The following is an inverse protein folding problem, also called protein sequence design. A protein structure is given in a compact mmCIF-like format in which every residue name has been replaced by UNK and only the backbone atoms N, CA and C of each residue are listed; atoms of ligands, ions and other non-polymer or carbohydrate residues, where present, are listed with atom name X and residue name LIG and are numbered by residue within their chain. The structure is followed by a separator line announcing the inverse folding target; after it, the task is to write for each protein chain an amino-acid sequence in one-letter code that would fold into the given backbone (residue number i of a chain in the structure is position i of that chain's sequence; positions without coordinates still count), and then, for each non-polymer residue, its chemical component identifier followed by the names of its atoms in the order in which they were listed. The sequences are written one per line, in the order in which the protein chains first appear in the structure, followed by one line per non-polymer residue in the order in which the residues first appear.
data_IF_486643334004
#
_entry.id   IF_486643334004
#
_cell.length_a   1.000
_cell.length_b   1.000
_cell.length_c   1.000
_cell.angle_alpha   90.00
_cell.angle_beta   90.00
_cell.angle_gamma   90.00
#
_symmetry.space_group_name_H-M   'P 1'
#
loop_
_entity.id
_entity.type
_entity.pdbx_description
1 polymer ?
#
# COMPACT_ATOMS: atom_id res chain seq x y z
N UNK A 1 25.87 42.42 48.02
CA UNK A 1 26.36 41.88 47.02
C UNK A 1 25.48 41.36 45.94
N UNK A 2 24.76 42.54 45.46
CA UNK A 2 25.51 42.82 43.83
C UNK A 2 25.56 41.37 42.74
N UNK A 3 25.03 41.72 41.73
CA UNK A 3 24.61 42.72 40.76
C UNK A 3 23.83 41.58 39.45
N UNK A 4 22.78 41.59 38.91
CA UNK A 4 22.17 42.83 37.94
C UNK A 4 23.00 42.68 36.31
N UNK A 5 22.29 42.60 35.50
CA UNK A 5 22.53 43.31 34.44
C UNK A 5 22.52 42.15 32.99
N UNK A 6 21.29 42.23 32.13
CA UNK A 6 20.84 42.50 30.98
C UNK A 6 21.61 42.22 29.70
N UNK A 7 20.36 41.63 29.10
CA UNK A 7 20.40 41.45 27.29
C UNK A 7 21.36 42.63 26.76
N UNK A 8 21.67 42.26 25.65
CA UNK A 8 20.95 43.19 24.24
C UNK A 8 20.56 42.40 22.96
N UNK A 9 19.57 42.60 22.11
CA UNK A 9 19.25 42.45 20.80
C UNK A 9 20.49 42.33 19.50
N UNK A 10 20.21 41.89 18.87
CA UNK A 10 21.11 42.73 17.37
C UNK A 10 20.21 42.06 16.74
N UNK A 11 19.01 43.09 15.67
CA UNK A 11 18.96 42.98 14.36
C UNK A 11 19.57 43.29 13.19
N UNK A 12 19.38 43.16 12.12
CA UNK A 12 18.72 43.33 10.71
C UNK A 12 20.29 43.20 9.68
N UNK A 13 20.34 43.25 8.31
CA UNK A 13 19.47 43.52 7.65
C UNK A 13 19.75 42.96 6.50
N UNK A 14 18.75 42.99 5.57
CA UNK A 14 18.55 42.79 3.65
C UNK A 14 19.49 43.13 3.40
N UNK A 15 19.52 42.02 2.27
CA UNK A 15 19.88 42.83 0.15
C UNK A 15 19.48 41.27 -0.30
N UNK A 16 18.64 42.01 -1.07
CA UNK A 16 17.92 41.28 -2.44
C UNK A 16 18.97 41.74 -3.69
N UNK A 17 19.00 40.92 -4.15
CA UNK A 17 19.76 41.22 -5.83
C UNK A 17 20.79 40.13 -6.59
N UNK A 18 20.66 39.77 -7.52
CA UNK A 18 19.96 39.75 -8.91
C UNK A 18 19.50 38.21 -9.76
N UNK A 19 19.05 38.56 -10.64
CA UNK A 19 18.86 37.62 -12.57
C UNK A 19 20.08 38.26 -12.89
N UNK A 20 20.58 37.22 -14.03
CA UNK A 20 20.76 37.73 -15.34
C UNK A 20 21.62 36.32 -16.17
N UNK A 21 19.81 35.93 -17.02
CA UNK A 21 20.80 34.81 -18.24
C UNK A 21 21.53 35.51 -19.10
N UNK A 22 22.27 34.56 -19.76
CA UNK A 22 22.68 35.07 -21.41
C UNK A 22 23.96 35.94 -21.33
N UNK A 23 25.03 35.14 -22.55
CA UNK A 23 25.21 34.20 -23.48
C UNK A 23 26.32 34.41 -24.15
N UNK A 24 27.08 33.64 -24.81
CA UNK A 24 28.05 33.58 -26.26
C UNK A 24 29.60 34.28 -25.84
N UNK A 25 30.22 33.85 -26.28
CA UNK A 25 31.71 33.98 -26.99
C UNK A 25 32.88 33.15 -26.85
N UNK A 26 32.95 31.89 -27.60
CA UNK A 26 34.20 31.52 -28.25
C UNK A 26 35.12 32.52 -29.09
N UNK A 27 36.10 31.88 -29.45
CA UNK A 27 37.35 31.09 -29.40
C UNK A 27 38.40 30.69 -28.90
N UNK A 28 38.95 29.59 -28.95
CA UNK A 28 40.68 29.62 -29.16
C UNK A 28 40.82 28.03 -28.95
N UNK A 29 41.19 27.29 -30.18
CA UNK A 29 41.86 25.96 -29.70
C UNK A 29 43.21 25.06 -29.02
N UNK A 30 42.85 24.41 -28.65
CA UNK A 30 44.01 23.49 -28.38
C UNK A 30 43.65 22.05 -28.63
N UNK A 31 43.53 20.96 -29.62
CA UNK A 31 43.88 19.33 -29.29
C UNK A 31 44.44 18.63 -28.43
N UNK A 32 43.75 17.66 -28.12
CA UNK A 32 44.13 16.23 -27.85
C UNK A 32 43.18 15.30 -27.55
N UNK A 33 43.49 13.87 -28.50
CA UNK A 33 42.36 12.93 -28.47
C UNK A 33 42.34 12.05 -27.47
N UNK A 34 40.83 11.63 -27.73
CA UNK A 34 40.96 10.00 -27.15
C UNK A 34 39.45 9.44 -27.29
N UNK A 35 38.49 9.69 -27.82
CA UNK A 35 37.90 8.24 -28.83
C UNK A 35 36.83 7.49 -27.61
N UNK A 36 35.34 7.94 -27.62
CA UNK A 36 34.14 6.44 -27.41
C UNK A 36 33.41 6.37 -28.46
N UNK A 37 32.70 5.40 -28.79
CA UNK A 37 31.79 5.02 -29.95
C UNK A 37 30.32 5.33 -29.48
N UNK A 38 30.14 6.92 -29.91
CA UNK A 38 28.13 6.92 -29.68
C UNK A 38 27.50 6.32 -30.99
N UNK A 39 26.28 5.98 -30.90
CA UNK A 39 25.27 5.46 -31.79
C UNK A 39 25.14 6.32 -33.15
N UNK A 40 24.83 5.57 -34.52
CA UNK A 40 23.87 6.97 -35.18
C UNK A 40 22.39 5.68 -35.65
N UNK A 41 21.77 6.88 -35.59
CA UNK A 41 20.46 5.96 -36.24
C UNK A 41 20.14 6.27 -37.71
N UNK A 42 20.19 5.85 -38.77
CA UNK A 42 18.97 5.91 -39.62
C UNK A 42 18.94 4.82 -40.79
N UNK A 43 17.81 4.53 -41.09
CA UNK A 43 17.04 3.26 -41.89
C UNK A 43 17.40 2.83 -43.17
N UNK A 44 17.59 1.40 -43.81
CA UNK A 44 17.82 0.82 -44.80
C UNK A 44 17.03 1.50 -46.34
N UNK A 45 18.03 1.69 -47.18
CA UNK A 45 17.34 1.70 -48.66
C UNK A 45 17.82 0.08 -49.22
N UNK A 46 16.81 0.43 -49.78
CA UNK A 46 16.97 -1.64 -50.34
C UNK A 46 16.94 -1.05 -51.84
N UNK A 47 18.29 -1.59 -51.87
CA UNK A 47 18.88 -1.90 -54.15
C UNK A 47 18.70 -2.94 -54.10
N UNK A 48 18.01 -3.26 -55.44
CA UNK A 48 18.06 -4.57 -55.91
C UNK A 48 19.12 -4.85 -56.95
N UNK A 49 19.95 -5.24 -56.91
CA UNK A 49 21.31 -5.46 -58.31
C UNK A 49 21.37 -7.23 -58.24
N UNK A 50 21.55 -7.40 -59.40
CA UNK A 50 20.87 -8.63 -59.62
C UNK A 50 22.77 -9.72 -59.47
N UNK A 51 22.80 -11.06 -59.57
CA UNK A 51 23.66 -12.10 -59.99
C UNK A 51 24.37 -12.03 -60.52
N UNK A 52 25.30 -12.83 -60.57
CA UNK A 52 26.12 -13.69 -61.27
C UNK A 52 27.44 -14.63 -60.00
N UNK A 53 27.30 -16.05 -61.28
CA UNK A 53 27.64 -16.97 -60.48
C UNK A 53 28.94 -17.28 -59.72
N UNK A 54 28.55 -19.15 -59.00
CA UNK A 54 29.60 -19.82 -58.81
C UNK A 54 30.91 -20.37 -58.29
N UNK A 55 31.24 -19.89 -56.87
CA UNK A 55 32.34 -20.95 -56.76
C UNK A 55 31.66 -21.44 -55.14
N UNK A 56 31.89 -23.01 -55.39
CA UNK A 56 31.50 -24.08 -54.00
C UNK A 56 32.89 -24.71 -53.75
N UNK A 57 32.68 -24.14 -52.16
CA UNK A 57 33.80 -25.00 -51.68
C UNK A 57 33.09 -25.46 -50.20
N UNK A 58 33.46 -26.36 -49.52
CA UNK A 58 32.18 -26.76 -48.11
C UNK A 58 33.94 -26.66 -46.72
N UNK A 59 32.96 -25.77 -46.38
CA UNK A 59 33.51 -26.02 -45.01
C UNK A 59 32.37 -25.04 -44.11
N UNK A 60 31.83 -26.07 -42.63
CA UNK A 60 31.59 -24.90 -41.58
C UNK A 60 30.01 -23.99 -41.61
N UNK A 61 29.05 -24.09 -41.93
CA UNK A 61 27.75 -23.69 -41.22
C UNK A 61 27.62 -24.33 -40.01
N UNK A 62 27.91 -23.83 -39.49
CA UNK A 62 27.27 -23.49 -37.69
C UNK A 62 26.15 -22.88 -38.29
N UNK A 63 25.12 -23.57 -37.64
CA UNK A 63 23.59 -22.53 -37.47
C UNK A 63 23.47 -21.80 -36.60
N UNK A 64 24.53 -20.32 -36.92
CA UNK A 64 24.18 -19.67 -35.92
C UNK A 64 22.78 -19.00 -36.73
N UNK A 65 21.67 -19.86 -36.16
CA UNK A 65 20.15 -19.10 -36.19
C UNK A 65 19.20 -19.64 -34.39
N UNK A 66 20.13 -18.99 -33.68
CA UNK A 66 19.62 -19.01 -32.15
C UNK A 66 17.94 -17.97 -32.41
N UNK A 67 16.98 -18.53 -33.00
CA UNK A 67 15.65 -18.10 -33.20
C UNK A 67 15.48 -16.95 -32.15
N UNK A 68 15.51 -15.73 -32.67
CA UNK A 68 14.95 -14.86 -31.85
C UNK A 68 13.52 -15.21 -31.24
N UNK A 69 13.16 -15.75 -30.25
CA UNK A 69 12.04 -16.32 -29.68
C UNK A 69 10.94 -14.82 -29.85
N UNK A 70 10.07 -15.65 -30.32
CA UNK A 70 8.78 -14.46 -30.84
C UNK A 70 8.07 -13.87 -29.73
N UNK A 71 8.55 -12.94 -29.49
CA UNK A 71 8.16 -12.04 -28.98
C UNK A 71 6.95 -11.10 -28.99
N UNK A 72 6.09 -11.07 -27.92
CA UNK A 72 4.48 -10.82 -28.04
C UNK A 72 3.97 -10.11 -26.82
N UNK A 73 3.85 -8.86 -26.81
CA UNK A 73 2.93 -8.49 -26.12
C UNK A 73 1.52 -8.34 -25.99
N UNK A 74 0.89 -8.51 -24.29
CA UNK A 74 -0.46 -9.38 -24.67
C UNK A 74 -1.45 -7.97 -23.90
N UNK A 75 -2.99 -7.87 -24.06
CA UNK A 75 -3.45 -7.00 -23.45
C UNK A 75 -3.82 -6.88 -21.76
N UNK A 76 -3.72 -8.72 -21.27
CA UNK A 76 -3.66 -9.05 -20.61
C UNK A 76 -3.08 -9.11 -19.30
N UNK A 77 -1.44 -8.24 -19.71
CA UNK A 77 -0.84 -7.57 -18.49
C UNK A 77 -1.35 -6.35 -17.81
N UNK A 78 -2.75 -5.86 -18.30
CA UNK A 78 -2.86 -4.57 -17.94
C UNK A 78 -4.00 -5.30 -16.89
N UNK A 79 -4.47 -6.08 -16.96
CA UNK A 79 -5.93 -6.89 -16.45
C UNK A 79 -4.75 -7.45 -15.16
N UNK A 80 -3.77 -8.03 -15.14
CA UNK A 80 -2.83 -8.69 -14.60
C UNK A 80 -2.43 -7.69 -13.63
N UNK A 81 -2.15 -6.27 -13.90
CA UNK A 81 -1.55 -5.46 -12.81
C UNK A 81 -2.30 -4.67 -12.34
N UNK A 82 -3.89 -4.57 -12.88
CA UNK A 82 -5.07 -4.13 -12.32
C UNK A 82 -5.06 -5.36 -10.93
N UNK A 83 -5.39 -6.46 -10.69
CA UNK A 83 -5.71 -7.28 -10.44
C UNK A 83 -4.79 -7.29 -8.91
N UNK A 84 -3.58 -7.61 -9.40
CA UNK A 84 -2.45 -7.37 -8.32
C UNK A 84 -2.67 -5.89 -7.17
N UNK A 85 -2.72 -5.00 -8.45
CA UNK A 85 -2.92 -3.65 -7.60
C UNK A 85 -4.03 -3.43 -6.69
N UNK A 86 -5.31 -4.04 -7.01
CA UNK A 86 -6.43 -3.97 -6.29
C UNK A 86 -6.43 -5.16 -4.96
N UNK A 87 -5.33 -6.16 -5.08
CA UNK A 87 -5.39 -7.19 -3.96
C UNK A 87 -4.14 -6.02 -3.28
N UNK A 88 -3.15 -5.43 -3.34
CA UNK A 88 -2.41 -4.78 -2.79
C UNK A 88 -3.09 -3.50 -2.20
N UNK A 89 -3.68 -2.83 -2.65
CA UNK A 89 -4.68 -2.01 -2.01
C UNK A 89 -5.19 -2.31 -0.94
N UNK A 90 -5.85 -3.40 -1.00
CA UNK A 90 -6.84 -4.14 -0.43
C UNK A 90 -6.14 -4.29 1.13
N UNK A 91 -5.00 -5.08 0.97
CA UNK A 91 -4.09 -5.56 1.87
C UNK A 91 -3.37 -3.99 2.79
N UNK A 92 -3.06 -3.33 1.95
CA UNK A 92 -2.82 -1.94 3.02
C UNK A 92 -3.83 -1.09 3.77
N UNK A 93 -4.91 -1.26 3.11
CA UNK A 93 -6.13 -0.68 3.90
C UNK A 93 -6.53 -1.36 5.01
N UNK A 94 -6.69 -2.42 4.57
CA UNK A 94 -6.97 -3.68 5.97
C UNK A 94 -5.98 -3.20 6.94
N UNK A 95 -4.72 -3.46 6.97
CA UNK A 95 -3.51 -2.95 7.44
C UNK A 95 -3.62 -1.58 8.07
N UNK A 96 -4.35 -0.66 7.86
CA UNK A 96 -4.94 0.49 8.11
C UNK A 96 -6.56 0.78 8.87
N UNK A 97 -6.87 -0.32 8.67
CA UNK A 97 -8.30 -0.14 8.71
C UNK A 97 -8.97 0.26 10.91
N UNK A 98 -7.70 0.58 11.97
CA UNK A 98 -8.41 1.11 12.90
C UNK A 98 -7.38 1.77 13.40
N UNK A 99 -6.37 2.54 12.62
CA UNK A 99 -6.00 4.06 12.87
C UNK A 99 -7.10 4.93 12.93
N UNK A 100 -7.65 5.39 11.79
CA UNK A 100 -8.30 6.19 11.65
C UNK A 100 -9.84 6.09 12.68
N UNK A 101 -10.12 5.15 13.07
CA UNK A 101 -11.06 4.85 13.59
C UNK A 101 -11.11 4.58 15.51
N UNK A 102 -9.41 4.62 15.77
CA UNK A 102 -9.47 4.40 17.53
C UNK A 102 -10.03 4.88 18.26
N UNK A 103 -10.35 6.21 18.18
CA UNK A 103 -11.51 6.83 19.77
C UNK A 103 -12.68 6.38 19.85
N UNK A 104 -13.29 5.65 18.37
CA UNK A 104 -14.38 4.97 18.43
C UNK A 104 -14.19 3.52 18.95
N UNK A 105 -13.20 2.86 18.43
CA UNK A 105 -12.70 1.48 18.80
C UNK A 105 -12.50 1.23 19.98
N UNK A 106 -12.32 2.27 21.17
CA UNK A 106 -12.15 2.40 22.43
C UNK A 106 -13.43 2.68 23.16
N UNK A 107 -14.07 3.42 22.84
CA UNK A 107 -15.35 3.73 23.23
C UNK A 107 -16.28 2.25 22.87
N UNK A 108 -16.39 1.68 22.07
CA UNK A 108 -16.89 0.33 21.69
C UNK A 108 -16.52 -0.82 22.27
N UNK A 109 -15.50 -0.87 22.23
CA UNK A 109 -14.50 -2.59 22.88
C UNK A 109 -14.35 -2.63 24.45
N UNK A 110 -13.74 -1.11 25.05
CA UNK A 110 -12.89 -0.75 25.67
C UNK A 110 -11.87 -1.29 25.71
N UNK A 111 -11.25 -0.69 24.54
CA UNK A 111 -9.61 -1.02 24.30
C UNK A 111 -9.08 0.08 24.50
N UNK A 112 -7.96 -0.59 25.08
CA UNK A 112 -6.66 0.63 25.62
C UNK A 112 -5.96 1.03 24.25
N UNK A 113 -5.43 2.54 23.98
CA UNK A 113 -4.30 3.31 23.00
C UNK A 113 -3.21 1.50 22.76
N UNK A 114 -2.31 0.71 23.70
CA UNK A 114 -1.60 0.02 23.58
C UNK A 114 -1.91 -1.63 23.12
N UNK A 115 -3.50 -1.47 22.71
CA UNK A 115 -4.14 -2.65 21.82
C UNK A 115 -4.53 -2.28 20.56
N UNK A 116 -4.87 -0.78 20.32
CA UNK A 116 -4.83 -0.33 19.36
C UNK A 116 -3.34 -0.27 18.52
N UNK A 117 -2.34 0.71 19.20
CA UNK A 117 -1.19 0.49 18.88
C UNK A 117 -0.55 -1.24 18.22
N UNK A 118 -0.61 -1.85 19.44
CA UNK A 118 -0.23 -3.36 18.72
C UNK A 118 -1.14 -3.75 17.25
N UNK A 119 -2.08 -3.34 17.18
CA UNK A 119 -2.82 -3.92 16.18
C UNK A 119 -2.03 -3.18 14.65
N UNK A 120 -1.77 -1.55 14.55
CA UNK A 120 -0.80 -1.33 13.73
C UNK A 120 0.50 -2.38 13.88
N UNK A 121 0.96 -2.38 14.84
CA UNK A 121 2.24 -2.87 14.88
C UNK A 121 2.60 -4.92 14.18
N UNK A 122 0.78 -5.32 14.16
CA UNK A 122 0.99 -6.74 13.63
C UNK A 122 1.59 -7.03 12.51
N UNK A 123 1.62 -5.68 11.55
CA UNK A 123 2.00 -5.50 10.37
C UNK A 123 3.61 -5.36 9.66
N UNK A 124 4.60 -4.87 10.44
CA UNK A 124 6.09 -4.92 10.55
C UNK A 124 6.49 -6.56 11.66
N UNK A 125 5.80 -6.82 12.24
CA UNK A 125 5.94 -8.14 13.09
C UNK A 125 5.68 -9.41 11.95
N UNK A 126 4.63 -9.81 11.47
CA UNK A 126 4.39 -10.48 10.47
C UNK A 126 5.03 -10.48 8.90
N UNK A 127 5.35 -9.30 9.21
CA UNK A 127 6.19 -9.01 7.40
C UNK A 127 7.78 -10.02 8.25
N UNK A 128 8.07 -9.46 9.36
CA UNK A 128 9.73 -10.31 9.55
C UNK A 128 9.70 -11.94 9.51
N UNK A 129 8.53 -12.11 10.10
CA UNK A 129 8.37 -13.94 10.14
C UNK A 129 8.09 -14.52 8.51
N UNK A 130 7.12 -13.45 7.90
CA UNK A 130 6.82 -13.74 6.45
C UNK A 130 8.11 -13.22 5.42
N UNK A 131 8.40 -12.71 5.49
CA UNK A 131 9.39 -11.87 3.97
C UNK A 131 10.19 -12.65 3.35
N UNK A 132 11.16 -13.50 4.68
CA UNK A 132 11.93 -14.49 3.27
C UNK A 132 11.05 -15.23 3.18
N UNK A 133 10.14 -16.03 3.11
CA UNK A 133 9.41 -17.16 3.01
C UNK A 133 8.86 -17.05 1.95
N UNK A 134 7.97 -15.42 1.89
CA UNK A 134 7.54 -14.87 0.38
C UNK A 134 8.21 -14.15 -0.54
N UNK A 135 9.53 -13.97 0.03
CA UNK A 135 10.42 -13.86 -1.42
C UNK A 135 11.11 -15.06 -1.74
N UNK A 136 11.48 -15.61 -1.25
CA UNK A 136 11.15 -17.33 -2.02
C UNK A 136 10.49 -17.79 -2.45
N UNK A 137 9.16 -17.97 -2.20
CA UNK A 137 7.75 -18.62 -3.23
C UNK A 137 7.90 -17.05 -4.11
N UNK A 138 7.95 -15.85 -3.77
CA UNK A 138 7.53 -15.27 -5.39
C UNK A 138 8.81 -15.04 -6.51
N UNK A 139 10.01 -15.67 -6.05
CA UNK A 139 11.00 -15.97 -7.37
C UNK A 139 10.74 -17.57 -7.49
N UNK A 140 10.45 -18.59 -6.42
CA UNK A 140 10.88 -20.06 -7.16
C UNK A 140 9.69 -20.57 -7.82
N UNK A 141 8.72 -20.11 -6.96
CA UNK A 141 6.63 -20.80 -6.99
C UNK A 141 6.30 -19.89 -7.76
N UNK A 142 6.58 -18.42 -7.88
CA UNK A 142 6.40 -17.22 -9.35
C UNK A 142 4.86 -16.45 -8.24
N UNK A 143 4.93 -15.54 -9.20
CA UNK A 143 4.12 -14.27 -8.78
C UNK A 143 2.23 -15.06 -8.47
N UNK A 144 2.03 -15.75 -9.20
CA UNK A 144 0.16 -16.57 -9.03
C UNK A 144 0.25 -17.05 -7.80
N UNK A 145 1.20 -18.04 -7.36
CA UNK A 145 0.98 -18.63 -6.42
C UNK A 145 1.13 -18.04 -4.89
N UNK A 146 1.93 -16.52 -4.83
CA UNK A 146 2.20 -15.62 -3.91
C UNK A 146 0.94 -15.05 -3.98
N UNK A 147 0.18 -14.11 -4.47
CA UNK A 147 -1.13 -13.34 -4.99
C UNK A 147 -2.21 -14.23 -4.14
N UNK A 148 -2.09 -15.37 -4.41
CA UNK A 148 -3.25 -15.96 -4.57
C UNK A 148 -3.16 -16.49 -2.96
N UNK A 149 -2.12 -16.71 -2.27
CA UNK A 149 -1.72 -16.84 -0.62
C UNK A 149 -2.07 -15.69 -0.14
N UNK A 150 -1.02 -14.43 -0.43
CA UNK A 150 -1.65 -13.14 -0.30
C UNK A 150 -3.45 -13.03 0.32
N UNK A 151 -4.36 -13.04 -0.70
CA UNK A 151 -5.40 -13.39 -0.75
C UNK A 151 -5.91 -13.88 -0.05
N UNK A 152 -5.76 -15.41 0.29
CA UNK A 152 -6.12 -15.75 0.99
C UNK A 152 -5.94 -15.82 2.28
N UNK A 153 -4.63 -15.20 2.86
CA UNK A 153 -4.59 -14.70 4.23
C UNK A 153 -5.32 -13.41 4.39
N UNK A 154 -5.70 -12.60 3.28
CA UNK A 154 -6.23 -11.16 3.68
C UNK A 154 -7.49 -11.58 3.68
N UNK A 155 -8.10 -12.47 3.03
CA UNK A 155 -9.59 -12.54 2.71
C UNK A 155 -9.75 -13.12 4.64
N UNK A 156 -8.90 -14.44 4.91
CA UNK A 156 -9.11 -15.29 5.89
C UNK A 156 -9.06 -14.07 7.41
N UNK A 157 -8.25 -12.96 7.46
CA UNK A 157 -7.70 -12.19 8.47
C UNK A 157 -8.93 -11.36 8.48
N UNK A 158 -9.82 -10.73 6.97
CA UNK A 158 -10.92 -9.85 7.02
C UNK A 158 -12.05 -10.75 7.59
N UNK A 159 -12.10 -12.09 7.08
CA UNK A 159 -13.44 -12.74 7.45
C UNK A 159 -13.27 -13.12 9.10
N UNK A 160 -12.29 -13.52 9.81
CA UNK A 160 -11.76 -13.72 11.53
C UNK A 160 -12.42 -12.46 12.28
N UNK A 161 -12.64 -10.97 11.44
CA UNK A 161 -13.25 -9.74 11.74
C UNK A 161 -14.59 -9.84 11.84
N UNK A 162 -15.88 -10.41 10.99
CA UNK A 162 -16.60 -10.47 11.05
C UNK A 162 -17.43 -11.49 11.45
N UNK A 163 -16.84 -12.33 12.13
CA UNK A 163 -17.32 -13.17 13.01
C UNK A 163 -18.17 -12.98 14.13
N UNK A 164 -17.76 -11.99 15.12
CA UNK A 164 -17.96 -11.49 16.48
C UNK A 164 -18.02 -9.93 16.94
N UNK A 165 -18.76 -9.38 17.34
CA UNK A 165 -18.55 -8.07 17.69
C UNK A 165 -18.22 -7.72 19.31
N UNK A 166 -18.71 -9.19 19.91
CA UNK A 166 -19.04 -9.23 21.61
C UNK A 166 -17.25 -8.96 22.13
N UNK A 167 -16.88 -8.38 22.98
CA UNK A 167 -15.92 -8.57 24.05
C UNK A 167 -15.51 -10.10 25.11
N UNK A 168 -14.44 -10.55 25.21
CA UNK A 168 -13.01 -10.61 24.84
C UNK A 168 -13.19 -11.10 23.13
N UNK A 169 -14.10 -11.63 22.74
CA UNK A 169 -14.24 -12.50 21.35
C UNK A 169 -13.21 -11.58 20.27
N UNK A 170 -13.91 -10.81 20.34
CA UNK A 170 -13.49 -9.77 18.95
C UNK A 170 -12.51 -9.23 18.92
N UNK A 171 -11.47 -9.06 20.27
CA UNK A 171 -10.10 -8.61 20.61
C UNK A 171 -9.09 -9.61 19.76
N UNK A 172 -9.41 -10.59 20.22
CA UNK A 172 -8.81 -11.93 19.81
C UNK A 172 -8.94 -12.28 18.29
N UNK A 173 -10.05 -12.10 17.61
CA UNK A 173 -10.15 -12.20 16.42
C UNK A 173 -9.29 -11.26 15.42
N UNK A 174 -9.78 -9.95 16.16
CA UNK A 174 -9.07 -8.47 15.29
C UNK A 174 -7.54 -8.96 15.57
N UNK A 175 -6.67 -9.73 16.62
CA UNK A 175 -5.31 -9.54 16.80
C UNK A 175 -5.03 -10.87 15.40
N UNK A 176 -5.63 -12.28 15.48
CA UNK A 176 -5.08 -13.03 14.37
C UNK A 176 -5.72 -12.40 12.91
N UNK A 177 -6.88 -11.78 12.44
CA UNK A 177 -7.04 -11.14 11.39
C UNK A 177 -5.98 -10.23 11.08
N UNK A 178 -5.27 -9.59 11.76
CA UNK A 178 -4.48 -8.42 11.55
C UNK A 178 -3.02 -9.70 11.72
N UNK A 179 -2.70 -10.27 12.26
CA UNK A 179 -1.48 -11.08 12.16
C UNK A 179 -1.63 -11.67 10.87
N UNK A 180 -2.69 -12.28 9.91
CA UNK A 180 -2.84 -12.98 9.14
C UNK A 180 -3.08 -11.83 7.66
N UNK A 181 -3.43 -10.52 7.50
CA UNK A 181 -2.99 -9.45 6.39
C UNK A 181 -1.69 -9.19 6.66
N UNK A 182 -0.91 -9.49 8.05
CA UNK A 182 0.47 -9.09 7.77
C UNK A 182 1.55 -9.87 7.23
N UNK A 183 0.95 -11.46 7.56
CA UNK A 183 1.84 -12.63 6.68
C UNK A 183 1.49 -12.25 5.43
N UNK A 184 0.44 -11.57 4.28
CA UNK A 184 0.60 -11.30 3.30
C UNK A 184 1.72 -9.98 2.87
N UNK A 185 1.50 -9.33 3.72
CA UNK A 185 2.36 -8.07 3.18
C UNK A 185 3.79 -7.82 2.47
N UNK A 186 4.67 -8.96 2.48
CA UNK A 186 5.69 -8.89 1.77
C UNK A 186 5.28 -8.88 0.06
N UNK A 187 4.02 -9.59 -0.46
CA UNK A 187 3.66 -9.08 -1.63
C UNK A 187 2.82 -8.37 -2.10
N UNK A 188 2.52 -7.51 -1.02
CA UNK A 188 2.11 -5.83 -1.32
C UNK A 188 3.15 -4.85 -1.78
N UNK A 189 4.38 -5.24 -1.06
CA UNK A 189 5.91 -4.52 -1.29
C UNK A 189 6.52 -4.50 -2.48
N UNK A 190 7.04 -6.02 -2.48
CA UNK A 190 8.15 -6.54 -3.34
C UNK A 190 7.54 -7.37 -4.00
N UNK A 191 6.10 -7.43 -5.03
CA UNK A 191 6.03 -7.91 -5.98
C UNK A 191 5.74 -6.79 -7.38
N UNK A 192 5.09 -5.40 -7.07
CA UNK A 192 5.31 -4.59 -8.09
C UNK A 192 6.39 -5.18 -9.32
N UNK A 193 7.74 -4.52 -8.73
CA UNK A 193 9.05 -4.74 -10.08
C UNK A 193 9.37 -6.27 -9.97
N UNK A 194 8.42 -7.43 -9.70
CA UNK A 194 8.59 -8.86 -10.07
C UNK A 194 7.68 -8.78 -11.41
N UNK A 195 6.00 -8.54 -10.94
CA UNK A 195 5.20 -8.08 -11.80
C UNK A 195 5.58 -7.51 -13.41
N UNK A 196 6.15 -6.58 -13.46
CA UNK A 196 6.42 -5.24 -14.03
C UNK A 196 7.74 -5.98 -15.14
N UNK A 197 8.80 -7.04 -14.27
CA UNK A 197 9.70 -7.62 -15.27
C UNK A 197 9.40 -8.81 -16.32
N UNK A 198 8.36 -9.82 -15.59
CA UNK A 198 7.14 -10.52 -16.23
C UNK A 198 6.38 -9.91 -17.38
N UNK A 199 5.38 -9.60 -17.11
CA UNK A 199 4.71 -9.26 -18.09
C UNK A 199 4.86 -7.80 -18.79
N UNK A 200 5.89 -6.82 -18.47
CA UNK A 200 5.82 -5.46 -19.11
C UNK A 200 6.98 -6.02 -20.03
N UNK A 201 7.19 -5.11 -21.19
CA UNK A 201 8.44 -4.76 -21.95
C UNK A 201 9.18 -3.43 -21.34
N UNK A 202 10.41 -3.18 -21.63
CA UNK A 202 11.52 -3.11 -20.49
C UNK A 202 10.99 -1.19 -20.41
N UNK A 203 10.62 -0.66 -21.64
CA UNK A 203 10.09 0.75 -21.52
C UNK A 203 8.80 1.29 -20.90
N UNK A 204 7.78 -0.07 -20.47
CA UNK A 204 6.78 0.39 -19.33
C UNK A 204 6.71 -0.28 -18.11
N UNK A 205 8.17 -0.78 -18.16
CA UNK A 205 8.37 -1.58 -16.34
C UNK A 205 8.27 -0.63 -15.61
N UNK A 206 8.99 0.39 -15.24
CA UNK A 206 8.48 1.56 -14.60
C UNK A 206 7.31 2.25 -14.41
N UNK A 207 6.32 2.69 -15.13
CA UNK A 207 5.04 3.15 -15.37
C UNK A 207 4.74 1.72 -14.61
N UNK A 208 4.43 0.28 -14.58
CA UNK A 208 3.67 -0.70 -14.27
C UNK A 208 3.89 -1.03 -13.06
N UNK A 209 5.44 -0.48 -12.25
CA UNK A 209 5.91 -1.00 -10.74
C UNK A 209 5.15 0.48 -10.21
N UNK A 210 5.67 1.67 -10.63
CA UNK A 210 4.94 2.46 -9.97
C UNK A 210 3.07 2.54 -9.72
N UNK A 211 2.73 1.76 -10.74
CA UNK A 211 0.97 1.94 -10.54
C UNK A 211 0.54 0.78 -9.49
N UNK A 212 1.81 -0.11 -9.04
CA UNK A 212 1.13 -1.19 -8.57
C UNK A 212 1.74 -0.59 -7.34
N UNK A 213 2.76 0.15 -6.84
CA UNK A 213 2.96 0.98 -5.68
C UNK A 213 2.28 1.67 -5.21
N UNK A 214 1.73 2.84 -6.15
CA UNK A 214 0.67 4.40 -5.53
C UNK A 214 -0.45 3.58 -4.92
N UNK A 215 -0.99 2.48 -6.01
CA UNK A 215 -2.42 2.07 -5.28
C UNK A 215 -2.65 1.02 -4.19
N UNK A 216 -1.49 0.49 -4.01
CA UNK A 216 -1.21 -0.11 -2.27
C UNK A 216 -1.70 1.70 -1.40
N UNK A 217 -0.50 2.64 -1.58
CA UNK A 217 -0.94 3.43 -0.44
C UNK A 217 -2.24 4.21 -0.79
N UNK A 218 -2.99 4.38 -2.13
CA UNK A 218 -4.13 4.80 -2.00
C UNK A 218 -5.11 4.06 -1.53
N UNK A 219 -4.99 2.17 -1.07
CA UNK A 219 -5.74 2.06 -0.47
C UNK A 219 -5.93 2.07 1.23
N UNK A 220 -4.46 2.24 1.81
CA UNK A 220 -4.15 3.04 2.97
C UNK A 220 -4.86 4.00 2.87
N UNK A 221 -4.67 5.44 1.88
CA UNK A 221 -5.66 6.39 2.51
C UNK A 221 -6.81 6.47 1.95
N UNK A 222 -7.60 5.03 1.20
CA UNK A 222 -8.89 5.45 1.06
C UNK A 222 -9.55 4.81 2.85
N UNK A 223 -8.51 4.28 3.81
CA UNK A 223 -9.06 3.44 5.08
C UNK A 223 -9.04 5.03 6.13
N UNK A 224 -8.68 5.98 5.96
CA UNK A 224 -8.78 6.69 6.42
C UNK A 224 -10.33 8.25 6.26
N UNK A 225 -10.90 7.57 4.98
CA UNK A 225 -12.01 8.15 4.27
C UNK A 225 -13.09 7.21 5.15
N UNK A 226 -13.00 5.68 4.90
CA UNK A 226 -13.91 4.87 4.71
C UNK A 226 -14.21 4.64 6.21
N UNK A 227 -13.06 4.61 7.27
CA UNK A 227 -13.54 4.96 8.42
C UNK A 227 -14.23 5.64 9.13
N UNK A 228 -14.04 7.09 9.31
CA UNK A 228 -14.82 8.14 10.04
C UNK A 228 -16.22 8.10 9.00
N UNK A 229 -16.01 8.04 7.35
CA UNK A 229 -17.51 7.62 7.15
C UNK A 229 -18.81 6.66 7.55
N UNK A 230 -17.88 5.65 7.22
CA UNK A 230 -18.73 4.15 8.00
C UNK A 230 -18.84 4.59 9.63
N UNK A 231 -18.44 5.01 10.23
CA UNK A 231 -18.25 4.74 11.65
C UNK A 231 -17.78 6.02 12.29
N UNK A 232 -19.91 6.57 12.13
CA UNK A 232 -19.22 8.14 12.47
C UNK A 232 -19.71 8.58 14.05
N UNK A 233 -18.85 9.14 14.54
CA UNK A 233 -18.02 9.51 15.76
C UNK A 233 -19.52 10.43 16.74
N UNK A 234 -20.08 9.98 17.62
CA UNK A 234 -21.11 10.61 18.41
C UNK A 234 -20.59 11.17 19.28
N UNK A 235 -20.11 12.64 19.48
CA UNK A 235 -19.37 13.42 20.39
C UNK A 235 -20.71 13.07 21.43
N UNK A 236 -20.57 13.47 22.54
CA UNK A 236 -21.08 13.48 23.75
C UNK A 236 -22.00 14.90 23.92
N UNK A 237 -23.13 14.99 23.35
CA UNK A 237 -23.38 16.81 23.46
C UNK A 237 -24.55 16.34 25.15
N UNK A 238 -23.78 16.53 25.63
CA UNK A 238 -25.06 16.93 27.32
C UNK A 238 -26.22 17.25 26.90
N UNK A 239 -27.01 16.19 27.30
CA UNK A 239 -28.99 17.23 27.24
C UNK A 239 -28.68 17.81 28.18
N UNK A 240 -28.28 19.01 28.43
CA UNK A 240 -28.98 20.14 29.03
C UNK A 240 -30.20 20.55 28.13
N UNK A 241 -31.37 20.53 29.38
CA UNK A 241 -32.48 20.88 29.41
C UNK A 241 -32.80 22.29 28.84
N UNK A 242 -32.87 22.77 27.80
CA UNK A 242 -33.25 24.14 27.27
C UNK A 242 -34.32 24.59 27.94
N UNK A 243 -34.70 24.65 29.48
CA UNK A 243 -35.36 25.61 29.67
C UNK A 243 -34.76 26.64 30.67
N UNK A 244 -34.31 27.63 29.50
CA UNK A 244 -34.07 29.17 30.69
C UNK A 244 -34.97 30.39 30.16
N UNK A 245 -36.02 30.31 29.62
CA UNK A 245 -36.46 31.42 29.20
C UNK A 245 -36.62 31.95 30.38
N UNK A 246 -36.12 33.39 30.28
CA UNK A 246 -35.89 34.66 31.55
C UNK A 246 -37.04 34.73 32.41
N UNK A 247 -37.15 34.40 33.70
CA UNK A 247 -37.98 35.01 34.71
C UNK A 247 -37.40 34.96 36.21
N UNK A 248 -36.42 36.31 36.39
CA UNK A 248 -36.54 36.14 37.69
C UNK A 248 -37.00 35.78 38.98
N UNK A 249 -37.08 34.83 39.60
CA UNK A 249 -38.03 34.49 41.04
C UNK A 249 -36.43 33.94 42.13
N UNK A 250 -36.75 34.76 42.94
CA UNK A 250 -35.82 34.21 44.10
C UNK A 250 -37.01 33.36 45.28
N UNK A 251 -36.19 32.02 45.24
CA UNK A 251 -36.85 31.21 45.94
C UNK A 251 -35.99 30.23 47.10
N UNK A 252 -35.28 30.39 48.18
CA UNK A 252 -34.40 30.11 49.14
C UNK A 252 -35.26 28.43 49.31
N UNK A 253 -34.94 27.44 48.73
CA UNK A 253 -35.14 25.82 49.31
C UNK A 253 -34.06 25.11 49.43
N UNK A 254 -33.37 24.66 50.55
CA UNK A 254 -32.70 23.65 50.37
C UNK A 254 -33.24 22.56 50.73
N UNK A 255 -33.75 21.60 49.36
CA UNK A 255 -34.19 20.53 49.39
C UNK A 255 -33.41 19.59 48.47
N UNK A 256 -32.88 18.93 49.81
CA UNK A 256 -32.18 17.41 48.97
C UNK A 256 -32.54 16.43 48.21
N UNK A 257 -32.67 16.77 46.69
CA UNK A 257 -33.21 16.20 45.81
C UNK A 257 -32.30 14.62 45.55
N UNK A 258 -32.01 13.77 46.34
CA UNK A 258 -31.58 12.10 45.92
C UNK A 258 -32.73 11.62 45.09
N UNK A 259 -33.37 11.80 45.02
CA UNK A 259 -34.30 11.16 43.90
C UNK A 259 -34.62 11.48 42.69
N UNK A 260 -33.88 12.11 41.90
CA UNK A 260 -33.66 12.62 40.54
C UNK A 260 -32.81 11.90 39.91
N UNK A 261 -31.41 12.15 41.18
CA UNK A 261 -30.00 11.35 40.67
C UNK A 261 -29.90 10.19 40.00
N UNK A 262 -30.60 9.04 40.87
CA UNK A 262 -31.37 8.04 40.00
C UNK A 262 -31.86 7.73 38.84
N UNK A 263 -32.97 8.66 38.21
CA UNK A 263 -33.61 8.64 37.10
C UNK A 263 -32.34 9.25 36.04
N UNK A 264 -31.66 10.17 36.67
CA UNK A 264 -30.89 11.06 35.48
C UNK A 264 -29.13 10.48 35.07
N UNK A 265 -28.93 9.25 36.19
CA UNK A 265 -27.84 8.48 36.02
C UNK A 265 -28.57 7.37 35.18
N UNK A 266 -29.77 7.02 35.32
CA UNK A 266 -30.16 5.66 34.42
C UNK A 266 -30.28 6.12 33.07
N UNK A 267 -30.93 7.72 32.58
CA UNK A 267 -31.24 8.21 31.03
C UNK A 267 -29.42 8.12 30.94
N UNK A 268 -28.66 8.52 31.67
CA UNK A 268 -27.31 8.81 31.13
C UNK A 268 -26.96 7.12 30.59
N UNK A 269 -26.80 6.24 31.51
CA UNK A 269 -26.38 4.92 31.57
C UNK A 269 -27.03 4.37 30.35
N UNK A 270 -28.53 4.76 29.46
CA UNK A 270 -29.27 4.17 28.57
C UNK A 270 -28.47 4.84 27.60
N UNK A 271 -28.58 6.32 27.64
CA UNK A 271 -27.76 6.74 26.07
C UNK A 271 -26.38 6.30 26.02
N UNK A 272 -25.76 6.14 26.85
CA UNK A 272 -24.52 5.82 26.88
C UNK A 272 -23.98 4.24 26.29
N UNK A 273 -25.26 3.27 26.48
CA UNK A 273 -25.26 2.17 26.23
C UNK A 273 -25.79 1.98 24.43
N UNK A 274 -26.72 3.41 24.39
CA UNK A 274 -26.97 3.20 22.75
C UNK A 274 -26.27 3.69 21.83
N UNK A 275 -25.18 4.81 22.50
CA UNK A 275 -24.35 4.80 21.89
C UNK A 275 -23.35 3.94 21.26
N UNK A 276 -22.91 3.60 22.58
CA UNK A 276 -22.04 2.20 22.31
C UNK A 276 -22.13 1.59 20.99
N UNK A 277 -23.47 1.00 21.30
CA UNK A 277 -24.02 0.08 20.28
C UNK A 277 -24.22 0.41 18.84
N UNK A 278 -24.23 1.55 18.43
CA UNK A 278 -24.72 2.30 17.15
C UNK A 278 -23.08 2.70 16.75
N UNK A 279 -22.25 2.32 17.84
CA UNK A 279 -20.23 2.64 16.99
C UNK A 279 -19.81 1.48 16.87
N UNK A 280 -20.51 0.10 17.78
CA UNK A 280 -20.36 -1.31 17.15
C UNK A 280 -21.01 -1.89 15.97
N UNK A 281 -21.89 -1.34 15.88
CA UNK A 281 -23.24 -1.33 14.66
C UNK A 281 -22.16 -0.99 13.20
N UNK A 282 -21.40 0.38 13.55
CA UNK A 282 -20.79 1.31 12.58
C UNK A 282 -19.64 0.48 12.29
N UNK A 283 -18.79 -0.23 13.07
CA UNK A 283 -17.47 -0.88 13.07
C UNK A 283 -17.58 -2.13 12.20
N UNK A 284 -18.83 -2.70 12.75
CA UNK A 284 -19.41 -4.05 11.67
C UNK A 284 -19.61 -4.05 10.95
N UNK A 285 -20.54 -2.98 10.17
CA UNK A 285 -20.62 -2.49 8.32
C UNK A 285 -19.45 -2.20 7.59
N UNK A 286 -18.15 -1.66 8.73
CA UNK A 286 -17.45 -1.35 7.76
C UNK A 286 -16.09 -2.48 7.79
N UNK A 287 -16.02 -3.37 8.77
CA UNK A 287 -15.62 -5.05 8.47
C UNK A 287 -15.85 -5.84 7.92
N UNK A 288 -17.69 -5.62 7.20
CA UNK A 288 -17.87 -6.67 6.53
C UNK A 288 -17.66 -6.52 4.93
N UNK A 289 -17.89 -4.39 4.81
CA UNK A 289 -17.70 -4.01 3.23
C UNK A 289 -15.93 -4.64 3.16
N UNK A 290 -14.95 -4.21 4.42
CA UNK A 290 -13.48 -5.20 3.77
C UNK A 290 -14.00 -6.35 3.60
N UNK A 291 -14.32 -7.58 4.41
CA UNK A 291 -14.44 -8.66 4.21
C UNK A 291 -14.92 -9.07 2.85
N UNK A 292 -16.05 -8.67 2.51
CA UNK A 292 -16.54 -8.75 1.49
C UNK A 292 -15.67 -8.26 0.24
N UNK A 293 -15.40 -7.51 0.65
CA UNK A 293 -14.49 -6.41 -1.10
C UNK A 293 -12.85 -7.68 -1.18
N UNK A 294 -12.58 -8.15 0.18
CA UNK A 294 -11.22 -9.46 0.06
C UNK A 294 -11.71 -10.66 -0.15
N UNK A 295 -12.87 -10.72 0.16
CA UNK A 295 -13.12 -11.86 -0.31
C UNK A 295 -13.46 -11.92 -2.21
N UNK A 296 -13.65 -10.98 -2.87
CA UNK A 296 -14.58 -11.11 -3.82
C UNK A 296 -12.74 -10.42 -4.81
N UNK A 297 -12.04 -9.45 -4.02
CA UNK A 297 -10.99 -10.15 -4.44
C UNK A 297 -10.13 -11.46 -4.87
N UNK A 298 -10.08 -12.29 -3.46
CA UNK A 298 -9.80 -13.30 -3.49
C UNK A 298 -10.81 -14.50 -4.43
N UNK A 299 -11.56 -13.94 -4.43
CA UNK A 299 -12.62 -14.61 -6.04
C UNK A 299 -11.92 -14.82 -7.47
N UNK A 300 -12.00 -13.45 -7.73
CA UNK A 300 -11.10 -13.32 -8.62
C UNK A 300 -9.84 -13.60 -9.15
N UNK A 301 -8.74 -14.06 -8.18
CA UNK A 301 -7.37 -14.24 -7.95
C UNK A 301 -7.48 -15.62 -8.65
N UNK A 302 -8.43 -16.67 -7.70
CA UNK A 302 -8.57 -17.92 -7.96
C UNK A 302 -9.21 -17.77 -9.67
N UNK A 303 -10.08 -17.24 -9.91
CA UNK A 303 -10.69 -17.47 -11.09
C UNK A 303 -9.87 -17.36 -12.51
N UNK A 304 -9.10 -16.12 -12.39
CA UNK A 304 -8.19 -15.96 -13.55
C UNK A 304 -7.26 -14.90 -13.01
N UNK A 305 -5.67 -15.07 -12.54
CA UNK A 305 -4.52 -15.03 -12.38
C UNK A 305 -3.51 -15.81 -13.03
N UNK A 306 -3.49 -15.47 -14.57
CA UNK A 306 -2.29 -16.19 -15.30
C UNK A 306 -0.87 -16.38 -14.39
N UNK A 307 -0.23 -17.46 -14.40
CA UNK A 307 1.20 -17.34 -13.61
C UNK A 307 1.55 -16.43 -14.43
N UNK A 308 1.84 -16.80 -15.94
CA UNK A 308 3.15 -16.17 -16.72
C UNK A 308 2.47 -15.40 -18.18
N UNK A 309 3.03 -14.97 -18.97
CA UNK A 309 2.27 -14.97 -20.24
C UNK A 309 3.13 -16.25 -21.31
N UNK A 310 2.02 -16.42 -21.66
CA UNK A 310 3.01 -17.92 -23.26
C UNK A 310 3.75 -17.40 -23.89
N UNK A 311 4.16 -16.10 -24.16
CA UNK A 311 5.08 -15.31 -24.97
C UNK A 311 5.67 -14.50 -24.07
N UNK A 312 7.38 -14.50 -23.70
CA UNK A 312 8.07 -13.60 -23.12
C UNK A 312 7.80 -11.92 -24.03
N UNK A 313 7.51 -10.81 -22.96
CA UNK A 313 7.59 -9.81 -23.49
C UNK A 313 8.76 -9.10 -23.97
N UNK A 314 10.08 -9.68 -23.79
CA UNK A 314 10.91 -9.31 -24.45
C UNK A 314 12.14 -10.60 -24.23
N UNK A 315 13.26 -10.40 -25.04
CA UNK A 315 14.16 -11.68 -24.58
C UNK A 315 14.94 -11.49 -22.92
N UNK A 316 14.59 -10.40 -22.51
CA UNK A 316 15.57 -10.38 -21.35
C UNK A 316 14.40 -10.85 -20.14
N UNK A 317 13.17 -10.82 -20.63
CA UNK A 317 12.34 -11.77 -19.97
C UNK A 317 12.24 -13.06 -19.56
N UNK A 318 13.08 -13.70 -20.76
CA UNK A 318 13.47 -14.97 -20.81
C UNK A 318 14.38 -16.01 -20.38
N UNK A 319 15.22 -14.62 -19.67
CA UNK A 319 16.83 -15.39 -19.11
C UNK A 319 15.70 -15.95 -17.59
N UNK A 320 16.69 -16.83 -17.19
CA UNK A 320 16.23 -17.75 -15.86
C UNK A 320 16.38 -16.44 -14.83
N UNK A 321 15.42 -15.90 -13.79
CA UNK A 321 16.25 -15.09 -12.62
C UNK A 321 17.65 -16.52 -11.80
N UNK A 322 18.32 -15.79 -11.53
CA UNK A 322 19.74 -16.60 -10.34
C UNK A 322 18.59 -16.36 -8.88
N UNK A 323 18.77 -18.01 -8.35
CA UNK A 323 18.00 -18.27 -7.50
C UNK A 323 18.36 -17.73 -6.12
N UNK A 324 17.20 -17.35 -5.25
CA UNK A 324 17.60 -16.32 -3.94
C UNK A 324 18.60 -17.15 -3.29
N UNK A 325 18.65 -18.67 -3.41
CA UNK A 325 19.38 -19.18 -1.98
C UNK A 325 20.69 -19.09 -2.89
N UNK A 326 21.06 -18.96 -3.58
CA UNK A 326 22.69 -18.39 -4.47
C UNK A 326 23.00 -17.33 -3.79
N UNK A 327 21.78 -16.03 -4.17
CA UNK A 327 21.99 -14.57 -3.98
C UNK A 327 22.31 -14.65 -2.20
N UNK A 328 21.70 -15.14 -1.52
CA UNK A 328 21.55 -15.13 -0.16
C UNK A 328 23.31 -15.95 0.41
N UNK A 329 23.58 -16.97 -0.04
CA UNK A 329 24.62 -17.44 -0.01
C UNK A 329 26.16 -16.99 -0.34
N UNK A 330 25.65 -15.49 -1.37
CA UNK A 330 26.80 -15.15 -1.85
C UNK A 330 26.96 -13.85 -1.03
N UNK A 331 25.72 -13.42 -0.43
CA UNK A 331 26.17 -12.54 0.57
C UNK A 331 26.78 -12.98 1.87
N UNK A 332 26.53 -14.03 2.24
CA UNK A 332 26.97 -14.97 3.33
C UNK A 332 28.48 -15.28 3.67
N UNK A 333 28.93 -14.99 2.57
CA UNK A 333 30.31 -15.80 2.34
C UNK A 333 31.20 -14.82 1.90
#
# INVERSE_FOLDING_TARGET
MDADAKQPLLNSPITDADHVSSACSTPGYNTISASGPQLCHSPPTYHTLSSSSNIQSPDDTEPEGRAEGETRVYRRRWYVLMVYSLLSATQGGVWNSWGPIAVTAEDAFGWTDATIDLLSNWGPIAFLVSGIVFSWMMDVKGLRMSCVITGFLVAAGTGLRCITFNTPAVTWLTHVGQFLNGLGGPVAMAAPPILSAVWFPPEERTTATAIGTVLNYLGVAASFVMGPLLVPYQAYVPSTNSTNTSSFHMSSDLSFSKHNSSMILGSKAENATERIHKEKNGIALYMYIEGGWSAAIFLMLLLYFPSKPPLPPCPSAAIPRENFVQGLKHLLT
#
